data_IF_968810117809
#
_entry.id   IF_968810117809
#
_cell.length_a   1.000
_cell.length_b   1.000
_cell.length_c   1.000
_cell.angle_alpha   90.00
_cell.angle_beta   90.00
_cell.angle_gamma   90.00
#
_symmetry.space_group_name_H-M   'P 1'
#
loop_
_entity.id
_entity.type
_entity.pdbx_description
1 polymer ?
#
# COMPACT_ATOMS: atom_id res chain seq x y z
N UNK A 1 -11.95 -0.80 17.12
CA UNK A 1 -11.68 -1.55 18.09
C UNK A 1 -10.41 -2.27 17.77
N UNK A 2 -10.86 -3.04 16.26
CA UNK A 2 -9.71 -4.01 15.99
C UNK A 2 -8.66 -3.17 15.04
N UNK A 3 -8.98 -2.19 14.52
CA UNK A 3 -8.06 -1.45 13.85
C UNK A 3 -6.80 -0.79 14.44
N UNK A 4 -7.10 -0.37 15.78
CA UNK A 4 -6.17 0.20 16.98
C UNK A 4 -5.64 -1.04 17.86
N UNK A 5 -6.31 -2.24 17.57
CA UNK A 5 -5.37 -3.27 18.30
C UNK A 5 -4.18 -3.68 17.25
N UNK A 6 -4.41 -3.84 15.48
CA UNK A 6 -3.68 -4.14 14.87
C UNK A 6 -3.01 -3.18 14.59
N UNK A 7 -3.05 -1.99 14.39
CA UNK A 7 -1.61 -1.14 14.83
C UNK A 7 -0.82 -1.06 16.19
N UNK A 8 -1.34 -1.74 17.14
CA UNK A 8 -0.74 -1.64 18.44
C UNK A 8 -0.22 -3.15 17.92
N UNK A 9 -0.40 -3.92 17.52
CA UNK A 9 0.66 -5.51 17.29
C UNK A 9 2.17 -5.07 16.54
N UNK A 10 1.35 -4.29 15.42
CA UNK A 10 2.42 -4.24 14.44
C UNK A 10 3.34 -3.15 15.26
N UNK A 11 3.32 -2.49 16.43
CA UNK A 11 3.76 -1.20 17.05
C UNK A 11 5.22 -2.22 17.70
N UNK A 12 4.42 -3.16 18.30
CA UNK A 12 4.89 -4.25 18.95
C UNK A 12 6.28 -5.60 18.31
N UNK A 13 5.60 -5.49 17.13
CA UNK A 13 6.51 -6.37 16.52
C UNK A 13 7.62 -5.78 15.93
N UNK A 14 7.64 -4.75 15.56
CA UNK A 14 8.94 -3.67 15.26
C UNK A 14 9.64 -3.50 16.28
N UNK A 15 9.40 -4.08 17.71
CA UNK A 15 10.86 -4.02 18.42
C UNK A 15 11.60 -5.07 18.59
N UNK A 16 11.16 -6.63 18.11
CA UNK A 16 11.62 -7.86 17.60
C UNK A 16 12.19 -8.31 16.43
N UNK A 17 11.09 -7.36 15.56
CA UNK A 17 11.37 -8.11 14.04
C UNK A 17 12.22 -7.37 13.70
N UNK A 18 12.75 -7.79 12.17
CA UNK A 18 13.15 -6.79 10.69
C UNK A 18 11.87 -5.98 10.67
N UNK A 19 11.76 -4.93 10.17
CA UNK A 19 10.91 -4.64 9.06
C UNK A 19 10.17 -5.41 8.23
N UNK A 20 11.03 -5.87 7.04
CA UNK A 20 11.00 -7.07 5.70
C UNK A 20 10.13 -8.23 6.54
N UNK A 21 10.23 -8.65 7.55
CA UNK A 21 9.63 -9.77 8.55
C UNK A 21 8.32 -9.30 8.11
N UNK A 22 7.96 -8.27 8.77
CA UNK A 22 6.55 -7.85 9.50
C UNK A 22 5.77 -7.15 8.18
N UNK A 23 6.92 -6.97 7.33
CA UNK A 23 5.38 -6.07 5.71
C UNK A 23 5.75 -7.69 5.16
N UNK A 24 6.44 -8.55 5.18
CA UNK A 24 6.49 -10.05 4.14
C UNK A 24 5.06 -10.57 4.89
N UNK A 25 4.85 -10.76 6.49
CA UNK A 25 3.74 -11.30 7.11
C UNK A 25 2.44 -10.45 6.21
N UNK A 26 2.21 -8.86 6.45
CA UNK A 26 1.75 -8.06 6.12
C UNK A 26 0.94 -8.61 4.63
N UNK A 27 2.36 -8.59 3.62
CA UNK A 27 1.16 -9.03 1.96
C UNK A 27 0.67 -10.15 2.52
N UNK A 28 1.39 -11.19 2.59
CA UNK A 28 1.26 -12.31 2.71
C UNK A 28 -0.12 -12.70 3.00
N UNK A 29 -0.32 -12.06 4.67
CA UNK A 29 -1.81 -11.87 5.04
C UNK A 29 -2.92 -11.05 4.48
N UNK A 30 -2.52 -10.17 3.73
CA UNK A 30 -3.01 -9.68 2.84
C UNK A 30 -3.91 -10.53 1.72
N UNK A 31 -2.68 -10.93 0.39
CA UNK A 31 -3.25 -12.44 -0.53
C UNK A 31 -4.11 -12.97 0.31
N UNK A 32 -3.86 -13.98 1.18
CA UNK A 32 -4.42 -15.18 1.66
C UNK A 32 -5.85 -14.80 2.26
N UNK A 33 -6.05 -13.55 3.11
CA UNK A 33 -7.22 -12.96 3.36
C UNK A 33 -8.32 -12.97 2.34
N UNK A 34 -7.92 -12.18 1.05
CA UNK A 34 -8.40 -11.44 -0.22
C UNK A 34 -8.32 -12.69 -1.00
N UNK A 35 -8.64 -13.88 -0.75
CA UNK A 35 -8.31 -14.91 -1.80
C UNK A 35 -7.73 -14.77 -3.21
N UNK A 36 -6.65 -13.98 -3.08
CA UNK A 36 -6.06 -13.63 -3.94
C UNK A 36 -5.17 -14.63 -4.75
N UNK A 37 -5.14 -14.99 -5.95
CA UNK A 37 -4.73 -16.20 -6.90
C UNK A 37 -3.05 -14.99 -7.39
N UNK A 38 -1.94 -15.35 -6.88
CA UNK A 38 -0.55 -14.73 -7.44
C UNK A 38 0.02 -15.18 -8.35
N UNK A 39 -0.64 -15.28 -9.77
CA UNK A 39 -0.04 -16.30 -10.76
C UNK A 39 0.81 -15.42 -11.55
N UNK A 40 0.63 -14.20 -11.75
CA UNK A 40 2.00 -13.61 -13.16
C UNK A 40 2.51 -12.33 -12.70
N UNK A 41 2.31 -12.08 -11.34
CA UNK A 41 3.16 -11.06 -10.37
C UNK A 41 3.83 -11.55 -10.19
N UNK A 42 5.59 -11.86 -10.70
CA UNK A 42 6.85 -12.45 -10.29
C UNK A 42 7.33 -11.38 -8.98
N UNK A 43 6.77 -10.00 -8.84
CA UNK A 43 7.43 -9.49 -7.70
C UNK A 43 6.69 -9.81 -5.87
N UNK A 44 5.67 -10.25 -6.63
CA UNK A 44 4.89 -10.80 -5.17
C UNK A 44 4.38 -12.32 -4.81
N UNK A 45 4.88 -12.75 -5.93
CA UNK A 45 5.36 -14.16 -5.60
C UNK A 45 6.70 -14.52 -4.81
N UNK A 46 7.48 -13.86 -5.04
CA UNK A 46 9.07 -13.74 -4.77
C UNK A 46 8.56 -13.37 -3.02
N UNK A 47 7.87 -11.99 -3.11
CA UNK A 47 7.66 -11.81 -1.87
C UNK A 47 6.67 -12.83 -0.38
N UNK A 48 5.67 -13.59 -1.21
CA UNK A 48 5.23 -14.58 -0.53
C UNK A 48 6.15 -15.48 -0.90
N UNK A 49 7.25 -16.48 -1.20
CA UNK A 49 8.11 -17.65 -1.32
C UNK A 49 9.35 -17.06 -0.61
N UNK A 50 9.49 -15.66 -0.22
CA UNK A 50 10.49 -15.74 0.83
C UNK A 50 10.59 -15.54 2.41
N UNK A 51 8.90 -15.97 2.40
CA UNK A 51 8.36 -16.08 4.13
C UNK A 51 9.53 -16.98 4.90
N UNK A 52 9.88 -16.94 6.08
CA UNK A 52 10.45 -17.49 6.93
C UNK A 52 9.50 -17.77 8.24
N UNK A 53 10.31 -17.79 9.52
CA UNK A 53 9.78 -18.52 10.27
C UNK A 53 9.25 -17.27 11.27
N UNK A 54 9.84 -16.35 11.51
CA UNK A 54 9.56 -14.53 11.69
C UNK A 54 8.33 -14.37 10.97
N UNK A 55 8.89 -14.16 9.90
CA UNK A 55 7.62 -13.48 8.77
C UNK A 55 5.78 -14.34 9.37
N UNK A 56 5.79 -15.69 9.35
CA UNK A 56 4.68 -17.06 9.80
C UNK A 56 4.52 -16.59 10.63
N UNK A 57 5.34 -16.37 11.69
CA UNK A 57 4.92 -16.35 12.89
C UNK A 57 3.79 -14.69 13.33
N UNK A 58 4.15 -14.03 12.76
CA UNK A 58 4.07 -12.41 12.51
C UNK A 58 2.64 -12.47 12.37
N UNK A 59 2.73 -13.37 10.75
CA UNK A 59 1.17 -13.67 10.05
C UNK A 59 0.41 -14.20 11.28
N UNK A 60 0.61 -15.12 11.61
CA UNK A 60 -0.58 -15.86 12.36
C UNK A 60 -1.28 -14.98 13.75
N UNK A 61 0.11 -14.16 14.11
CA UNK A 61 -0.48 -13.60 15.42
C UNK A 61 -1.40 -12.68 14.61
N UNK A 62 -1.32 -11.97 13.85
CA UNK A 62 -2.04 -10.71 13.16
C UNK A 62 -3.25 -11.29 12.49
N UNK A 63 -3.73 -12.69 12.15
CA UNK A 63 -4.38 -12.72 11.56
C UNK A 63 -5.56 -13.34 12.73
N UNK A 64 -4.98 -13.48 14.43
CA UNK A 64 -5.99 -13.46 15.15
C UNK A 64 -5.97 -12.39 15.86
N UNK A 65 -6.06 -11.03 15.16
CA UNK A 65 -6.57 -9.79 15.76
C UNK A 65 -7.68 -9.10 14.45
N UNK A 66 -7.49 -9.61 13.04
CA UNK A 66 -8.13 -9.04 11.80
C UNK A 66 -8.05 -10.48 10.76
N UNK A 67 -9.61 -10.87 10.45
CA UNK A 67 -9.87 -11.80 9.67
C UNK A 67 -9.09 -11.45 8.01
N UNK A 68 -9.71 -10.17 7.85
CA UNK A 68 -9.31 -9.42 6.47
C UNK A 68 -8.97 -7.63 6.66
N UNK A 69 -8.56 -7.68 5.54
CA UNK A 69 -7.74 -6.28 5.55
C UNK A 69 -7.67 -5.74 4.04
N UNK A 70 -8.23 -4.54 3.66
CA UNK A 70 -8.33 -3.83 2.66
C UNK A 70 -7.04 -3.33 2.28
N UNK A 71 -6.70 -2.52 1.32
CA UNK A 71 -5.82 -1.96 0.40
C UNK A 71 -5.06 -0.96 1.31
N UNK A 72 -6.09 0.20 1.85
CA UNK A 72 -5.76 1.09 2.40
C UNK A 72 -5.53 0.66 3.70
N UNK A 73 -6.00 -0.82 4.27
CA UNK A 73 -5.52 -1.03 5.84
C UNK A 73 -3.90 -1.38 5.66
N UNK A 74 -3.57 -2.13 4.20
CA UNK A 74 -2.06 -1.63 4.14
C UNK A 74 -1.38 -0.67 3.60
N UNK A 75 -1.86 0.14 3.46
CA UNK A 75 -1.03 1.58 3.05
C UNK A 75 -1.05 2.16 4.68
N UNK A 76 -2.03 1.81 5.13
CA UNK A 76 -1.66 2.18 6.85
C UNK A 76 -0.96 1.60 7.62
N UNK A 77 -0.62 0.17 7.41
CA UNK A 77 0.39 -0.29 8.06
C UNK A 77 1.60 -0.08 7.59
N UNK A 78 1.88 0.35 6.33
CA UNK A 78 3.15 0.52 5.66
C UNK A 78 3.61 1.45 6.18
N UNK A 79 3.12 1.96 6.34
CA UNK A 79 3.44 3.77 6.87
C UNK A 79 4.12 3.80 8.34
N UNK A 80 3.26 2.82 8.80
CA UNK A 80 4.01 2.50 10.73
C UNK A 80 4.79 1.78 10.45
N UNK A 81 5.70 1.23 9.42
CA UNK A 81 7.04 0.64 9.41
C UNK A 81 8.09 1.68 8.41
N UNK A 82 7.39 3.44 8.55
CA UNK A 82 8.59 3.78 8.06
C UNK A 82 9.70 4.43 9.66
N UNK A 83 10.88 4.36 9.25
CA UNK A 83 11.82 4.74 10.41
C UNK A 83 11.34 6.15 10.84
N UNK A 84 11.15 6.31 12.54
CA UNK A 84 10.82 7.39 13.28
C UNK A 84 12.26 8.39 12.14
N UNK A 85 13.73 8.04 12.25
CA UNK A 85 14.37 9.12 11.60
C UNK A 85 14.16 9.91 10.45
N UNK A 86 13.52 8.89 9.64
CA UNK A 86 12.81 9.39 7.95
C UNK A 86 11.83 10.18 8.38
N UNK A 87 10.80 9.89 9.32
CA UNK A 87 9.37 10.57 9.43
C UNK A 87 9.56 12.29 9.95
N UNK A 88 10.94 12.14 10.71
CA UNK A 88 11.57 13.43 11.01
C UNK A 88 12.55 14.29 9.98
N UNK A 89 13.04 13.42 9.08
CA UNK A 89 13.76 14.45 8.28
C UNK A 89 13.36 14.49 6.80
N UNK A 90 12.74 13.60 6.49
CA UNK A 90 12.19 13.65 5.04
C UNK A 90 10.38 14.48 4.84
N UNK A 91 10.24 14.43 6.24
CA UNK A 91 8.53 15.29 6.24
C UNK A 91 7.69 14.10 5.87
N UNK A 92 7.95 12.59 6.05
CA UNK A 92 6.82 11.35 5.77
C UNK A 92 5.82 10.91 6.32
N UNK A 93 5.39 11.95 6.05
CA UNK A 93 3.51 12.33 6.79
C UNK A 93 2.16 11.70 5.81
N UNK A 94 1.56 10.63 6.58
CA UNK A 94 0.64 10.21 5.67
C UNK A 94 -0.69 10.74 5.72
N UNK A 95 -1.35 11.16 4.18
CA UNK A 95 -2.58 11.66 3.83
C UNK A 95 -3.46 10.78 4.07
N UNK A 96 -4.60 11.30 5.05
CA UNK A 96 -5.52 10.41 5.25
C UNK A 96 -6.47 9.73 3.63
N UNK A 97 -6.87 8.58 3.69
CA UNK A 97 -7.93 8.76 2.78
C UNK A 97 -8.99 9.48 2.12
N UNK A 98 -9.58 10.16 3.46
CA UNK A 98 -10.43 10.95 3.06
C UNK A 98 -9.65 12.42 2.35
N UNK A 99 -8.60 13.21 2.72
CA UNK A 99 -8.04 14.14 2.20
C UNK A 99 -7.34 13.16 0.44
N UNK A 100 -6.84 12.48 0.68
CA UNK A 100 -6.53 12.01 -0.79
C UNK A 100 -7.89 11.72 -1.77
N UNK A 101 -8.94 11.56 -1.82
CA UNK A 101 -10.16 11.46 -2.11
C UNK A 101 -10.63 12.58 -2.58
N UNK A 102 -11.30 13.86 -0.99
CA UNK A 102 -11.09 14.98 -1.96
C UNK A 102 -10.28 15.71 -2.66
N UNK A 103 -9.08 15.64 -2.96
CA UNK A 103 -7.81 15.95 -3.63
C UNK A 103 -7.91 15.87 -4.82
N UNK A 104 -8.19 14.52 -4.95
CA UNK A 104 -8.29 13.96 -7.11
C UNK A 104 -9.25 14.56 -7.13
N UNK A 105 -10.64 14.27 -6.17
CA UNK A 105 -12.06 14.45 -7.23
C UNK A 105 -12.08 15.99 -7.22
N UNK A 106 -11.01 17.00 -6.47
CA UNK A 106 -11.27 18.26 -6.75
C UNK A 106 -10.41 18.78 -8.00
N UNK A 107 -8.55 18.06 -7.88
CA UNK A 107 -8.29 17.88 -9.22
C UNK A 107 -8.85 17.38 -11.03
N UNK A 108 -10.09 16.51 -10.19
CA UNK A 108 -10.22 15.90 -11.78
C UNK A 108 -12.07 16.60 -12.12
N UNK A 109 -12.57 17.22 -11.16
CA UNK A 109 -13.81 17.64 -11.62
C UNK A 109 -14.00 18.32 -12.73
N UNK A 110 -12.72 19.74 -13.48
CA UNK A 110 -12.54 20.02 -14.40
C UNK A 110 -12.25 19.74 -15.32
N UNK A 111 -11.76 18.67 -15.15
CA UNK A 111 -10.75 17.94 -16.54
C UNK A 111 -11.98 16.39 -17.39
N UNK A 112 -11.68 16.99 -18.87
CA UNK A 112 -12.24 16.21 -19.98
C UNK A 112 -11.39 15.08 -19.90
N UNK A 113 -11.77 14.00 -20.65
CA UNK A 113 -10.98 12.59 -21.07
C UNK A 113 -9.84 12.30 -19.79
N UNK A 114 -10.54 12.38 -18.62
CA UNK A 114 -9.85 11.60 -17.33
C UNK A 114 -9.36 10.38 -17.70
N UNK A 115 -9.93 9.23 -18.30
CA UNK A 115 -9.03 7.82 -18.56
C UNK A 115 -7.79 8.27 -19.14
N UNK A 116 -7.75 9.35 -20.27
CA UNK A 116 -6.17 9.68 -20.97
C UNK A 116 -4.90 10.21 -20.28
N UNK A 117 -5.38 10.95 -19.36
CA UNK A 117 -4.55 11.69 -17.96
C UNK A 117 -3.91 10.82 -17.67
N UNK A 118 -1.78 11.30 -17.75
CA UNK A 118 -1.08 10.98 -16.98
C UNK A 118 -1.10 11.89 -15.92
N UNK A 119 -0.71 11.05 -15.02
CA UNK A 119 -0.66 12.08 -13.61
C UNK A 119 0.75 11.80 -12.88
N UNK A 120 0.99 12.09 -11.79
CA UNK A 120 2.45 12.45 -11.53
C UNK A 120 2.55 13.06 -10.17
N UNK A 121 2.82 12.21 -8.82
CA UNK A 121 3.18 12.38 -7.72
C UNK A 121 4.39 11.88 -7.52
N UNK A 122 5.19 13.21 -7.34
CA UNK A 122 6.81 13.78 -7.13
C UNK A 122 7.48 13.66 -5.81
N UNK A 123 6.05 12.61 -4.88
CA UNK A 123 6.66 12.78 -3.90
C UNK A 123 5.77 11.23 -2.94
N UNK A 124 5.78 10.39 -3.81
CA UNK A 124 4.87 9.74 -4.10
C UNK A 124 4.64 8.17 -2.37
N UNK A 125 5.56 8.59 -1.79
CA UNK A 125 5.75 7.69 -0.60
C UNK A 125 4.82 5.89 -0.27
N UNK A 126 3.86 5.85 -0.27
CA UNK A 126 3.28 4.30 -0.90
C UNK A 126 1.76 4.77 -1.40
N UNK A 127 1.75 5.63 -2.13
CA UNK A 127 1.11 5.73 -3.41
C UNK A 127 -0.31 6.71 -3.08
N UNK A 128 -0.86 7.02 -2.29
CA UNK A 128 -2.46 6.82 -1.73
C UNK A 128 -2.68 7.66 -3.12
N UNK A 129 -2.30 8.43 -3.36
CA UNK A 129 -2.92 9.54 -4.91
C UNK A 129 -3.09 8.59 -5.92
N UNK A 130 -1.56 7.93 -6.01
CA UNK A 130 -1.79 6.96 -7.19
C UNK A 130 -3.02 5.43 -7.60
N UNK A 131 -3.00 4.67 -6.17
CA UNK A 131 -4.10 4.39 -6.12
C UNK A 131 -5.37 4.71 -5.95
N UNK A 132 -5.54 5.96 -5.49
CA UNK A 132 -6.91 6.68 -5.41
C UNK A 132 -7.69 6.58 -6.76
N UNK A 133 -6.35 7.65 -7.93
CA UNK A 133 -6.36 7.59 -9.13
C UNK A 133 -7.38 6.48 -10.01
N UNK A 134 -6.41 5.27 -9.74
CA UNK A 134 -6.19 3.90 -10.64
C UNK A 134 -7.72 3.15 -10.26
N UNK A 135 -8.25 3.54 -8.60
CA UNK A 135 -9.56 3.15 -8.51
C UNK A 135 -11.09 3.91 -9.00
N UNK A 136 -10.35 5.75 -9.16
CA UNK A 136 -11.28 5.84 -10.03
C UNK A 136 -11.73 5.51 -11.73
N UNK A 137 -10.50 5.57 -12.15
CA UNK A 137 -10.57 4.94 -13.67
C UNK A 137 -11.01 3.82 -13.51
N UNK A 138 -10.89 2.50 -12.62
CA UNK A 138 -11.10 1.18 -12.61
C UNK A 138 -12.53 1.06 -12.15
N UNK A 139 -13.45 2.12 -11.31
CA UNK A 139 -14.54 1.94 -11.08
C UNK A 139 -15.98 3.00 -11.98
N UNK A 140 -15.36 4.28 -12.21
CA UNK A 140 -15.53 5.07 -13.46
C UNK A 140 -16.24 4.76 -14.66
N UNK A 141 -14.84 4.00 -15.31
CA UNK A 141 -14.63 3.84 -17.03
C UNK A 141 -14.10 2.51 -17.16
N UNK A 142 -13.79 1.62 -16.37
CA UNK A 142 -13.93 -0.01 -15.93
C UNK A 142 -12.27 -0.18 -16.90
N UNK A 143 -11.72 0.67 -16.66
CA UNK A 143 -10.60 0.54 -17.08
C UNK A 143 -9.25 -0.60 -16.52
N UNK A 144 -8.46 -1.09 -17.22
CA UNK A 144 -7.69 -2.48 -16.55
C UNK A 144 -6.38 -1.42 -15.31
N UNK A 145 -6.34 -2.45 -14.74
CA UNK A 145 -6.09 -1.63 -13.48
C UNK A 145 -3.99 -1.87 -14.26
N UNK A 146 -3.72 -2.75 -14.78
CA UNK A 146 -2.66 -2.87 -15.54
C UNK A 146 -2.16 -2.18 -16.61
N UNK A 147 -3.43 -1.47 -16.97
CA UNK A 147 -3.11 -0.46 -17.98
C UNK A 147 -3.78 0.69 -17.79
N UNK A 148 -3.98 1.21 -16.38
CA UNK A 148 -3.77 2.39 -15.66
C UNK A 148 -2.25 2.42 -14.90
N UNK A 149 -1.65 1.67 -14.27
CA UNK A 149 -0.33 1.59 -13.80
C UNK A 149 0.74 1.95 -15.18
N UNK A 150 0.59 1.06 -16.43
CA UNK A 150 1.38 1.23 -17.53
C UNK A 150 1.69 2.82 -18.10
N UNK A 151 0.02 3.27 -18.28
CA UNK A 151 -0.15 4.41 -19.44
C UNK A 151 -0.31 5.27 -18.65
N UNK A 152 -0.69 5.77 -16.94
CA UNK A 152 -1.47 6.50 -16.62
C UNK A 152 -0.59 6.91 -15.67
N UNK A 153 -0.13 6.25 -14.74
CA UNK A 153 0.32 6.46 -13.20
C UNK A 153 1.96 6.60 -13.59
N UNK A 154 2.42 7.72 -12.73
CA UNK A 154 4.24 8.37 -12.32
C UNK A 154 4.23 8.07 -10.98
N UNK A 155 5.18 8.02 -10.40
CA UNK A 155 5.51 8.26 -9.21
C UNK A 155 6.90 8.49 -8.49
N UNK A 156 7.66 9.72 -8.03
CA UNK A 156 8.61 9.91 -7.61
C UNK A 156 8.86 9.68 -5.89
N UNK A 157 9.79 8.90 -5.50
CA UNK A 157 10.07 9.73 -4.17
C UNK A 157 11.42 9.05 -3.97
N UNK A 158 11.89 9.82 -3.07
CA UNK A 158 13.34 9.96 -2.50
C UNK A 158 13.98 8.66 -1.97
N UNK A 159 12.70 8.39 -1.13
CA UNK A 159 12.73 6.90 -0.39
C UNK A 159 12.70 5.76 -1.02
N UNK A 160 13.73 4.78 -1.57
CA UNK A 160 13.55 3.26 -1.96
C UNK A 160 12.52 2.45 -1.64
N UNK A 161 12.53 2.40 -0.33
CA UNK A 161 11.27 1.45 0.22
C UNK A 161 10.18 1.91 -0.14
N UNK A 162 9.83 3.67 -0.07
CA UNK A 162 8.33 4.33 -0.62
C UNK A 162 7.89 3.79 -1.93
N UNK A 163 9.21 3.79 -3.12
CA UNK A 163 8.80 3.18 -3.83
C UNK A 163 8.46 1.71 -4.41
N UNK A 164 8.88 0.70 -3.55
CA UNK A 164 8.87 -0.29 -3.58
C UNK A 164 7.75 -0.85 -3.08
N UNK A 165 7.57 -0.13 -1.78
CA UNK A 165 5.60 -0.55 -1.45
C UNK A 165 4.32 -0.06 -2.24
N UNK A 166 4.63 1.60 -3.07
CA UNK A 166 4.22 1.55 -3.69
C UNK A 166 3.67 0.71 -5.13
N UNK A 167 5.06 0.21 -5.18
CA UNK A 167 4.96 -1.19 -6.45
C UNK A 167 4.05 -2.35 -5.92
N UNK A 168 4.26 -2.82 -4.73
CA UNK A 168 3.16 -3.68 -3.83
C UNK A 168 1.87 -3.34 -3.65
N UNK A 169 1.91 -2.24 -4.00
CA UNK A 169 -0.23 -1.77 -3.29
C UNK A 169 -0.83 -1.15 -4.65
N UNK A 170 -0.05 -0.85 -5.84
CA UNK A 170 -0.38 -1.09 -7.06
C UNK A 170 -0.37 -2.14 -8.41
#
# INVERSE_FOLDING_TARGET
MSDMKAKKFIKDALISHEINDIENALISFYVDSNDIKVKNNEFISEIIKSQNNHSNLIKQGFAKIKEKIDIYDLVNYFEILVPKSDKKINGAFFTPELITNFIIREVLKYKNNIADLKVCDPSCGCGAFLIEYAKILKKNFNQKVISTIENNLFGVDIAEYSIRRTKILL
#
